data_IF_418211543268
#
_entry.id   IF_418211543268
#
_cell.length_a   1.000
_cell.length_b   1.000
_cell.length_c   1.000
_cell.angle_alpha   90.00
_cell.angle_beta   90.00
_cell.angle_gamma   90.00
#
_symmetry.space_group_name_H-M   'P 1'
#
loop_
_entity.id
_entity.type
_entity.pdbx_description
1 polymer ?
#
# COMPACT_ATOMS: atom_id res chain seq x y z
N UNK A 1 15.78 -2.60 21.66
CA UNK A 1 15.46 -1.61 21.13
C UNK A 1 13.77 -1.68 21.15
N UNK A 2 13.02 -0.64 21.66
CA UNK A 2 11.84 -0.97 21.85
C UNK A 2 10.93 -1.12 20.78
N UNK A 3 9.88 -2.30 20.45
CA UNK A 3 9.41 -2.56 18.88
C UNK A 3 7.94 -2.25 18.69
N UNK A 4 7.22 -1.29 17.94
CA UNK A 4 6.05 -1.22 18.37
C UNK A 4 5.23 -1.14 16.84
N UNK A 5 4.06 -2.21 17.16
CA UNK A 5 2.99 -2.66 15.95
C UNK A 5 2.06 -1.41 16.07
N UNK A 6 1.80 -1.04 15.10
CA UNK A 6 1.16 0.03 14.18
C UNK A 6 0.11 -0.64 13.75
N UNK A 7 -1.66 -0.40 13.60
CA UNK A 7 -2.44 -0.95 12.48
C UNK A 7 -3.82 -0.07 12.48
N UNK A 8 -4.09 0.59 11.47
CA UNK A 8 -5.48 0.92 11.46
C UNK A 8 -6.85 -0.07 10.93
N UNK A 9 -6.31 -1.20 10.80
CA UNK A 9 -7.64 -2.66 10.74
C UNK A 9 -6.76 -3.15 9.26
N UNK A 10 -7.56 -3.91 9.26
CA UNK A 10 -7.53 -4.49 7.80
C UNK A 10 -7.96 -4.40 6.76
N UNK A 11 -6.94 -4.11 5.71
CA UNK A 11 -7.86 -3.54 4.43
C UNK A 11 -8.71 -4.03 3.49
N UNK A 12 -8.55 -5.50 3.75
CA UNK A 12 -9.09 -6.58 2.68
C UNK A 12 -10.39 -6.67 3.25
N UNK A 13 -11.03 -6.00 4.20
CA UNK A 13 -12.10 -6.08 5.12
C UNK A 13 -12.96 -4.85 4.94
N UNK A 14 -12.09 -4.02 5.19
CA UNK A 14 -12.32 -2.50 5.30
C UNK A 14 -12.74 -2.02 3.94
N UNK A 15 -12.05 -2.14 2.78
CA UNK A 15 -12.59 -2.44 1.29
C UNK A 15 -14.33 -2.61 1.26
N UNK A 16 -14.37 -3.70 1.32
CA UNK A 16 -16.02 -4.48 0.96
C UNK A 16 -16.65 -3.62 1.96
N UNK A 17 -16.39 -2.84 2.54
CA UNK A 17 -17.52 -2.24 3.77
C UNK A 17 -17.95 -1.02 2.73
N UNK A 18 -19.06 -0.94 2.74
CA UNK A 18 -20.04 0.06 1.63
C UNK A 18 -20.32 1.51 3.24
N UNK A 19 -20.63 2.23 2.68
CA UNK A 19 -20.70 3.84 2.82
C UNK A 19 -21.87 4.49 2.58
N UNK A 20 -23.10 4.78 3.23
CA UNK A 20 -24.31 6.00 2.02
C UNK A 20 -23.32 7.37 2.81
N UNK A 21 -23.77 8.70 1.49
CA UNK A 21 -23.16 9.99 2.14
C UNK A 21 -24.31 10.54 2.34
N UNK A 22 -24.23 11.57 3.11
CA UNK A 22 -25.61 12.33 2.78
C UNK A 22 -26.65 12.70 1.86
N UNK A 23 -25.98 12.86 0.58
CA UNK A 23 -26.32 13.11 -0.55
C UNK A 23 -26.90 11.75 -1.50
N UNK A 24 -26.82 10.39 -0.51
CA UNK A 24 -27.37 8.90 -0.84
C UNK A 24 -26.00 8.24 -1.86
N UNK A 25 -25.20 9.11 -1.80
CA UNK A 25 -23.98 8.08 -2.56
C UNK A 25 -23.42 7.19 -1.92
N UNK A 26 -23.45 5.93 -2.47
CA UNK A 26 -22.95 4.46 -1.53
C UNK A 26 -21.51 4.90 -2.50
N UNK A 27 -20.22 4.43 -1.42
CA UNK A 27 -18.97 4.69 -1.39
C UNK A 27 -17.98 3.49 -0.61
N UNK A 28 -16.77 2.54 -0.86
CA UNK A 28 -16.31 1.65 -0.45
C UNK A 28 -15.70 2.25 1.07
N UNK A 29 -15.08 2.10 2.39
CA UNK A 29 -15.05 2.89 3.41
C UNK A 29 -13.63 3.12 3.00
N UNK A 30 -12.85 2.20 2.21
CA UNK A 30 -11.20 2.18 1.59
C UNK A 30 -11.18 2.23 0.34
N UNK A 31 -10.55 2.84 -0.56
CA UNK A 31 -10.55 2.38 -1.89
C UNK A 31 -8.94 1.51 -2.03
N UNK A 32 -8.62 0.72 -2.79
CA UNK A 32 -7.05 0.40 -3.53
C UNK A 32 -6.74 0.61 -4.79
N UNK A 33 -5.76 0.48 -5.30
CA UNK A 33 -5.64 1.26 -6.47
C UNK A 33 -5.64 -0.02 -7.57
N UNK A 34 -6.99 -0.73 -7.77
CA UNK A 34 -7.20 -1.51 -8.78
C UNK A 34 -7.47 -0.54 -10.41
N UNK A 35 -7.27 -1.37 -11.61
CA UNK A 35 -6.99 -1.32 -12.72
C UNK A 35 -8.64 -0.96 -13.30
N UNK A 36 -8.83 -0.31 -13.50
CA UNK A 36 -10.42 -0.28 -14.14
C UNK A 36 -10.34 -0.72 -15.87
N UNK A 37 -11.34 -1.31 -15.56
CA UNK A 37 -12.10 -1.30 -17.26
C UNK A 37 -13.45 -1.07 -17.26
N UNK A 38 -13.45 -0.50 -18.51
CA UNK A 38 -14.86 0.01 -19.07
C UNK A 38 -15.67 -1.00 -19.45
N UNK A 39 -16.99 -1.51 -19.17
CA UNK A 39 -17.61 -2.56 -19.72
C UNK A 39 -18.00 -2.49 -20.71
N UNK A 40 -18.03 -1.27 -21.79
CA UNK A 40 -18.29 -1.47 -22.63
C UNK A 40 -16.94 -0.64 -23.77
N UNK A 41 -16.35 -0.06 -23.42
CA UNK A 41 -14.94 0.63 -23.56
C UNK A 41 -14.17 0.05 -23.35
N UNK A 42 -13.30 -1.08 -23.42
CA UNK A 42 -12.19 -1.13 -23.05
C UNK A 42 -10.92 -0.09 -22.96
N UNK A 43 -11.15 0.52 -24.06
CA UNK A 43 -10.09 1.82 -23.95
C UNK A 43 -9.72 2.74 -22.88
N UNK A 44 -11.16 3.05 -22.28
CA UNK A 44 -10.97 3.85 -21.16
C UNK A 44 -10.73 3.27 -20.06
N UNK A 45 -9.80 3.65 -19.54
CA UNK A 45 -8.97 2.45 -18.61
C UNK A 45 -8.39 3.83 -17.47
N UNK A 46 -8.47 3.47 -16.27
CA UNK A 46 -8.15 4.16 -15.52
C UNK A 46 -7.50 3.21 -13.88
N UNK A 47 -6.96 3.74 -12.96
CA UNK A 47 -6.39 3.36 -11.69
C UNK A 47 -7.55 4.37 -10.90
N UNK A 48 -7.75 3.14 -9.92
CA UNK A 48 -8.18 3.95 -8.68
C UNK A 48 -7.47 4.47 -8.13
N UNK A 49 -7.54 5.36 -7.03
CA UNK A 49 -6.81 6.26 -6.01
C UNK A 49 -6.19 5.20 -4.75
N UNK A 50 -4.84 5.59 -5.13
CA UNK A 50 -4.07 5.04 -3.47
C UNK A 50 -3.65 5.47 -2.35
N UNK A 51 -5.07 5.34 -2.07
CA UNK A 51 -5.12 5.77 -0.36
C UNK A 51 -4.49 5.08 0.68
N UNK A 52 -5.02 3.21 0.15
CA UNK A 52 -3.94 2.52 1.07
C UNK A 52 -2.99 2.82 2.23
N UNK A 53 -1.76 3.78 1.11
CA UNK A 53 -0.88 3.60 1.65
C UNK A 53 -0.74 5.16 2.65
N UNK A 54 -1.64 5.94 2.80
CA UNK A 54 -1.85 6.90 3.39
C UNK A 54 -2.70 6.74 5.21
N UNK A 55 -3.48 5.72 4.53
CA UNK A 55 -4.20 5.29 5.89
C UNK A 55 -4.01 4.05 6.51
N UNK A 56 -3.54 3.34 5.72
CA UNK A 56 -3.02 1.97 6.80
C UNK A 56 -1.54 1.72 6.72
N UNK A 57 -0.91 2.64 6.89
CA UNK A 57 0.38 2.93 6.70
C UNK A 57 1.26 4.58 7.44
N UNK A 58 1.22 5.50 6.46
CA UNK A 58 1.67 6.45 7.26
C UNK A 58 0.62 7.57 8.16
N UNK A 59 -0.48 7.27 8.53
CA UNK A 59 -1.59 7.61 9.44
C UNK A 59 -0.86 6.85 10.63
N UNK A 60 -1.36 5.66 10.59
CA UNK A 60 -0.93 5.17 12.08
C UNK A 60 0.67 5.16 12.67
N UNK A 61 1.34 5.45 11.60
CA UNK A 61 2.81 5.27 11.82
C UNK A 61 2.78 6.94 12.83
N UNK A 62 2.12 8.02 11.93
CA UNK A 62 2.29 9.36 12.37
C UNK A 62 1.80 9.43 13.71
N UNK A 63 0.30 9.00 14.36
CA UNK A 63 -0.25 9.17 15.04
C UNK A 63 0.22 8.43 16.28
N UNK A 64 1.16 7.08 16.06
CA UNK A 64 2.07 6.65 17.06
C UNK A 64 3.34 7.73 17.68
N UNK A 65 3.71 8.16 16.29
CA UNK A 65 5.08 8.98 16.97
C UNK A 65 4.62 10.52 17.88
N UNK A 66 3.38 10.96 17.47
CA UNK A 66 2.86 11.85 18.16
C UNK A 66 2.35 11.47 19.47
N UNK A 67 2.01 10.47 19.62
CA UNK A 67 1.54 10.12 21.19
C UNK A 67 3.07 9.74 22.04
N UNK A 68 4.57 9.57 21.24
CA UNK A 68 5.81 9.04 21.88
C UNK A 68 6.41 10.22 22.23
N UNK A 69 6.18 11.27 21.43
CA UNK A 69 6.85 12.93 21.85
C UNK A 69 6.08 13.47 22.50
N UNK A 70 4.90 13.04 23.06
CA UNK A 70 3.83 14.35 23.61
C UNK A 70 3.23 15.35 22.64
N UNK A 71 3.11 14.93 21.47
CA UNK A 71 2.80 16.32 20.33
C UNK A 71 1.51 16.48 20.25
N UNK A 72 1.17 17.38 21.07
CA UNK A 72 -0.78 17.58 21.01
C UNK A 72 -1.74 18.44 20.13
N UNK A 73 -0.02 19.46 19.65
CA UNK A 73 -0.36 20.52 18.22
C UNK A 73 0.82 21.06 17.99
N UNK A 74 0.35 21.03 16.66
CA UNK A 74 1.56 21.02 15.76
C UNK A 74 1.06 22.79 15.63
N UNK A 75 2.21 23.51 15.45
CA UNK A 75 2.29 25.26 15.36
C UNK A 75 2.90 25.23 14.03
N UNK A 76 3.51 27.05 13.72
CA UNK A 76 4.45 27.14 12.84
C UNK A 76 5.93 27.25 13.58
N UNK A 77 5.87 26.94 14.78
CA UNK A 77 7.16 27.41 15.68
C UNK A 77 7.34 25.55 16.31
N UNK A 78 6.58 24.57 15.68
CA UNK A 78 7.13 23.04 16.32
C UNK A 78 7.83 23.00 16.16
N UNK A 79 8.86 22.68 16.69
CA UNK A 79 10.45 22.38 15.88
C UNK A 79 10.70 20.80 15.10
N UNK A 80 11.60 19.91 14.97
CA UNK A 80 11.84 18.54 14.59
C UNK A 80 12.07 17.77 15.77
N UNK A 81 11.37 17.18 16.09
CA UNK A 81 10.86 16.43 17.29
C UNK A 81 11.26 14.46 16.75
N UNK A 82 11.30 14.33 15.57
CA UNK A 82 11.59 12.95 15.19
C UNK A 82 12.38 13.39 13.96
N UNK A 83 13.29 12.34 13.82
CA UNK A 83 14.34 12.03 12.93
C UNK A 83 13.42 10.35 12.55
N UNK A 84 13.15 10.35 11.58
CA UNK A 84 12.82 9.28 11.07
C UNK A 84 13.53 8.43 9.93
N UNK A 85 14.02 7.26 10.21
CA UNK A 85 15.08 6.18 9.47
C UNK A 85 13.79 5.85 8.48
N UNK A 86 14.09 5.77 6.83
CA UNK A 86 13.15 5.43 6.20
C UNK A 86 14.53 4.39 4.84
N UNK A 87 14.07 2.94 4.99
CA UNK A 87 14.78 1.77 4.63
C UNK A 87 14.60 2.13 2.78
N UNK A 88 14.91 3.33 2.29
CA UNK A 88 15.16 3.21 0.93
C UNK A 88 16.44 3.15 0.30
N UNK A 89 16.64 2.20 -0.48
CA UNK A 89 17.92 1.96 -0.81
C UNK A 89 18.56 2.78 -2.09
N UNK A 90 19.47 3.01 -2.55
CA UNK A 90 19.93 3.66 -3.70
C UNK A 90 19.03 3.29 -5.46
N UNK A 91 18.77 2.04 -5.22
CA UNK A 91 17.92 1.57 -6.66
C UNK A 91 16.20 2.34 -6.32
N UNK A 92 15.86 3.04 -5.15
CA UNK A 92 14.58 3.60 -4.66
C UNK A 92 14.94 4.85 -5.20
N UNK A 93 15.82 5.39 -5.03
CA UNK A 93 16.33 6.89 -4.65
C UNK A 93 15.16 8.27 -5.15
N UNK A 94 14.81 7.93 -6.05
CA UNK A 94 13.54 8.59 -6.98
C UNK A 94 12.19 8.56 -5.86
N UNK A 95 11.97 7.83 -4.59
CA UNK A 95 10.95 7.73 -3.89
C UNK A 95 11.32 8.52 -2.66
N UNK A 96 12.63 9.05 -2.56
CA UNK A 96 12.83 10.19 -1.77
C UNK A 96 11.94 11.23 -1.58
N UNK A 97 11.12 11.43 -0.38
CA UNK A 97 10.67 12.65 -0.54
C UNK A 97 10.87 13.52 1.37
N UNK A 98 10.93 14.82 1.48
CA UNK A 98 11.09 15.17 2.69
C UNK A 98 9.45 15.08 3.08
N UNK A 99 9.77 14.95 5.05
CA UNK A 99 8.29 14.87 4.91
C UNK A 99 7.32 15.92 5.20
N UNK A 100 6.49 15.85 4.88
CA UNK A 100 5.12 16.78 5.18
C UNK A 100 4.60 17.24 6.50
N UNK A 101 5.15 16.32 7.59
CA UNK A 101 4.88 16.95 8.93
C UNK A 101 6.08 17.82 9.09
N UNK A 102 5.98 18.89 9.61
CA UNK A 102 7.24 19.96 9.99
C UNK A 102 7.87 19.27 10.88
N UNK A 103 7.71 18.33 12.03
CA UNK A 103 8.27 17.89 13.21
C UNK A 103 8.98 16.68 12.87
N UNK A 104 8.43 16.24 11.71
CA UNK A 104 9.22 15.09 11.46
C UNK A 104 10.21 15.35 10.44
N UNK A 105 11.49 15.05 10.35
CA UNK A 105 12.55 14.70 9.64
C UNK A 105 12.81 13.52 8.83
N UNK A 106 12.78 13.52 7.83
CA UNK A 106 13.07 12.20 7.03
C UNK A 106 14.57 11.98 6.95
N UNK A 107 15.18 10.66 7.01
CA UNK A 107 16.70 10.45 6.94
C UNK A 107 16.47 9.07 5.64
N UNK A 108 17.20 8.73 5.02
CA UNK A 108 17.62 7.57 4.27
C UNK A 108 18.73 6.79 4.63
N UNK A 109 19.20 6.13 5.38
CA UNK A 109 20.77 5.53 5.88
C UNK A 109 21.10 4.74 4.77
N UNK A 110 20.46 4.32 4.13
CA UNK A 110 21.06 3.08 2.59
C UNK A 110 21.44 3.99 1.75
N UNK A 111 20.90 5.07 1.44
CA UNK A 111 21.35 5.65 0.33
C UNK A 111 22.35 6.88 0.67
N UNK A 112 22.69 7.60 2.49
CA UNK A 112 23.72 8.09 2.77
C UNK A 112 24.63 7.45 2.93
N UNK A 113 24.55 5.89 2.61
CA UNK A 113 25.99 4.65 2.76
C UNK A 113 26.02 4.10 1.48
N UNK A 114 25.39 4.98 0.32
CA UNK A 114 25.70 4.48 -1.44
C UNK A 114 25.16 2.80 -1.21
N UNK A 115 24.15 2.11 -0.10
CA UNK A 115 23.82 0.68 -0.21
C UNK A 115 22.72 0.69 -0.93
N UNK A 116 22.69 -0.51 -2.14
CA UNK A 116 21.80 -0.81 -2.84
C UNK A 116 21.02 -2.10 -2.20
N UNK A 117 20.15 -2.63 -2.87
CA UNK A 117 19.17 -3.96 -2.69
C UNK A 117 19.83 -4.63 -2.12
N UNK A 118 20.73 -5.06 -3.68
CA UNK A 118 21.60 -6.24 -3.69
C UNK A 118 22.18 -6.66 -2.57
N UNK A 119 23.08 -5.43 -2.02
CA UNK A 119 23.67 -5.16 -0.75
C UNK A 119 23.24 -5.71 0.56
N UNK A 120 21.98 -4.97 0.68
CA UNK A 120 21.28 -5.31 1.83
C UNK A 120 20.56 -6.90 1.94
N UNK A 121 20.59 -7.71 0.80
CA UNK A 121 20.13 -9.73 0.75
C UNK A 121 21.59 -9.95 0.93
N UNK A 122 22.78 -9.54 0.24
CA UNK A 122 24.54 -10.28 0.56
C UNK A 122 24.72 -9.75 2.03
N UNK A 123 24.43 -8.70 2.81
CA UNK A 123 24.03 -8.30 4.08
C UNK A 123 23.77 -9.96 4.67
N UNK A 124 22.20 -9.80 4.79
CA UNK A 124 21.29 -10.24 5.53
C UNK A 124 22.07 -12.11 5.53
N UNK A 125 22.44 -12.32 4.01
CA UNK A 125 22.73 -13.75 3.92
C UNK A 125 24.11 -13.98 4.91
N UNK A 126 24.93 -13.21 4.37
CA UNK A 126 26.25 -13.25 5.16
C UNK A 126 26.39 -13.22 6.69
N UNK A 127 25.50 -12.70 7.29
CA UNK A 127 24.94 -12.88 8.79
C UNK A 127 24.13 -14.08 9.04
N UNK A 128 23.82 -14.79 8.25
CA UNK A 128 22.72 -15.67 8.72
C UNK A 128 21.41 -15.53 9.20
N UNK A 129 21.02 -14.12 8.48
CA UNK A 129 19.62 -14.08 8.30
C UNK A 129 19.04 -14.38 7.15
N UNK A 130 17.34 -14.82 7.53
CA UNK A 130 16.30 -15.17 6.27
C UNK A 130 16.44 -14.10 5.66
N UNK A 131 16.10 -14.41 3.67
CA UNK A 131 15.65 -13.84 3.43
C UNK A 131 14.81 -12.98 3.43
N UNK A 132 14.62 -11.76 3.28
CA UNK A 132 13.32 -10.64 3.53
C UNK A 132 12.75 -10.33 2.54
N UNK A 133 11.36 -11.05 2.98
CA UNK A 133 10.13 -11.16 2.27
C UNK A 133 9.69 -9.69 1.55
N UNK A 134 8.95 -9.60 0.26
CA UNK A 134 8.92 -8.19 -0.11
C UNK A 134 7.35 -7.77 0.93
N UNK A 135 7.81 -7.09 1.14
CA UNK A 135 6.78 -5.72 1.60
C UNK A 135 5.92 -5.12 0.86
N UNK A 136 4.99 -5.74 0.40
CA UNK A 136 3.98 -5.57 -0.32
C UNK A 136 2.46 -6.45 0.34
N UNK A 137 1.78 -6.12 -0.17
CA UNK A 137 0.26 -6.80 0.30
C UNK A 137 0.12 -7.91 -0.96
N UNK A 138 -0.12 -9.13 -1.10
CA UNK A 138 -0.39 -10.64 -1.53
C UNK A 138 -1.41 -10.22 -3.01
N UNK A 139 -2.22 -9.04 -2.66
CA UNK A 139 -3.26 -8.66 -3.70
C UNK A 139 -3.21 -7.42 -3.83
N UNK A 140 -1.65 -6.70 -3.82
CA UNK A 140 -1.56 -5.49 -4.49
C UNK A 140 -1.70 -5.18 -6.08
N UNK A 141 -2.70 -4.59 -7.01
CA UNK A 141 -2.74 -4.22 -8.09
C UNK A 141 -1.67 -3.61 -8.36
N UNK A 142 -0.36 -3.14 -7.73
CA UNK A 142 1.03 -2.82 -8.31
C UNK A 142 1.94 -3.91 -8.74
N UNK A 143 1.21 -5.36 -8.14
CA UNK A 143 2.62 -6.16 -8.75
C UNK A 143 2.60 -6.32 -10.44
N UNK A 144 3.98 -6.29 -10.61
CA UNK A 144 4.24 -6.77 -12.33
C UNK A 144 4.33 -8.38 -12.39
N UNK A 145 3.80 -8.79 -13.74
CA UNK A 145 3.60 -10.27 -14.19
C UNK A 145 4.12 -11.09 -13.53
N UNK A 146 6.05 -10.89 -13.05
CA UNK A 146 6.87 -11.54 -12.54
C UNK A 146 6.50 -12.01 -11.22
N UNK A 147 6.15 -10.91 -10.34
CA UNK A 147 5.95 -11.01 -8.89
C UNK A 147 4.14 -11.80 -8.98
N UNK A 148 3.31 -11.61 -9.79
CA UNK A 148 2.27 -12.61 -9.97
C UNK A 148 2.62 -13.85 -10.35
N UNK A 149 3.17 -14.18 -10.71
CA UNK A 149 4.04 -15.32 -11.24
C UNK A 149 4.53 -16.42 -9.98
N UNK A 150 4.97 -15.36 -9.56
CA UNK A 150 5.92 -15.96 -8.42
C UNK A 150 4.94 -16.33 -7.54
N UNK A 151 4.07 -15.24 -6.98
CA UNK A 151 2.60 -15.82 -5.92
C UNK A 151 2.03 -16.90 -6.24
N UNK A 152 1.78 -16.91 -7.65
CA UNK A 152 0.48 -18.05 -8.08
C UNK A 152 2.19 -19.47 -7.79
N UNK A 153 2.95 -19.65 -8.13
CA UNK A 153 3.95 -20.74 -7.95
C UNK A 153 4.78 -20.90 -6.55
N UNK A 154 4.93 -19.95 -5.84
CA UNK A 154 5.47 -20.00 -4.58
C UNK A 154 4.60 -19.60 -3.28
N UNK A 155 3.52 -19.69 -3.34
CA UNK A 155 2.09 -19.07 -2.67
C UNK A 155 1.28 -19.03 -2.94
N UNK A 156 0.55 -20.77 -3.40
CA UNK A 156 -0.85 -20.70 -3.80
C UNK A 156 -1.76 -20.05 -3.57
N UNK A 157 -2.19 -20.64 -1.76
CA UNK A 157 -2.68 -20.15 -0.95
C UNK A 157 -3.00 -18.72 -0.66
N UNK A 158 -2.26 -17.83 -0.68
CA UNK A 158 -1.52 -16.17 -1.21
C UNK A 158 -2.56 -15.72 -2.32
N UNK A 159 -2.28 -16.30 -3.32
CA UNK A 159 -2.83 -16.15 -4.88
C UNK A 159 -4.49 -16.71 -4.69
N UNK A 160 -4.53 -17.60 -4.22
CA UNK A 160 -6.56 -17.52 -4.06
C UNK A 160 -6.70 -16.97 -3.17
N UNK A 161 -6.14 -16.03 -1.94
CA UNK A 161 -6.46 -15.44 -1.54
C UNK A 161 -7.05 -13.76 -2.26
N UNK A 162 -6.06 -13.22 -3.06
CA UNK A 162 -6.45 -12.66 -3.58
C UNK A 162 -7.67 -12.63 -4.91
N UNK A 163 -7.15 -13.80 -5.67
CA UNK A 163 -8.64 -14.26 -6.49
C UNK A 163 -9.91 -13.64 -5.92
N UNK A 164 -9.90 -14.61 -4.55
CA UNK A 164 -11.07 -13.95 -4.14
C UNK A 164 -11.15 -12.98 -3.64
N UNK A 165 -10.31 -12.12 -3.05
CA UNK A 165 -10.45 -10.80 -2.62
C UNK A 165 -10.98 -9.76 -3.86
N UNK A 166 -10.67 -10.16 -5.29
CA UNK A 166 -10.78 -9.34 -6.44
C UNK A 166 -12.15 -9.39 -6.24
N UNK A 167 -12.70 -11.06 -6.92
CA UNK A 167 -13.90 -10.88 -6.73
C UNK A 167 -15.54 -10.63 -5.96
N UNK A 168 -14.67 -10.33 -4.93
CA UNK A 168 -15.49 -9.78 -3.32
C UNK A 168 -15.95 -8.40 -4.01
N UNK A 169 -14.18 -8.16 -4.29
CA UNK A 169 -14.24 -6.11 -4.35
C UNK A 169 -14.80 -5.93 -5.43
N UNK A 170 -14.90 -6.41 -6.66
CA UNK A 170 -15.69 -6.07 -7.72
C UNK A 170 -17.11 -6.10 -7.39
N UNK A 171 -17.66 -7.57 -6.57
CA UNK A 171 -19.16 -7.62 -6.10
C UNK A 171 -19.25 -6.02 -5.50
N UNK A 172 -18.75 -5.89 -4.70
CA UNK A 172 -18.98 -4.78 -3.43
C UNK A 172 -18.78 -3.42 -4.27
N UNK A 173 -17.94 -3.21 -5.57
CA UNK A 173 -17.60 -2.18 -6.29
C UNK A 173 -18.82 -1.70 -7.24
N UNK A 174 -19.80 -2.94 -7.59
CA UNK A 174 -20.90 -2.78 -8.16
C UNK A 174 -22.20 -2.24 -7.37
N UNK A 175 -22.25 -2.53 -6.26
CA UNK A 175 -22.99 -1.44 -5.62
C UNK A 175 -23.18 -0.56 -4.88
N UNK A 176 -21.83 0.35 -5.41
CA UNK A 176 -21.49 1.38 -5.26
C UNK A 176 -21.72 2.67 -6.73
N UNK A 177 -22.72 4.00 -6.03
CA UNK A 177 -22.43 4.73 -7.06
C UNK A 177 -21.12 5.78 -7.80
N UNK A 178 -19.97 5.50 -7.21
CA UNK A 178 -19.25 6.27 -8.02
C UNK A 178 -18.42 5.04 -9.20
N UNK A 179 -18.52 4.60 -9.52
CA UNK A 179 -17.46 3.59 -10.43
C UNK A 179 -18.67 3.51 -11.62
N UNK A 180 -20.02 3.51 -11.74
CA UNK A 180 -20.22 3.15 -12.83
C UNK A 180 -20.01 1.90 -13.72
N UNK A 181 -20.17 1.93 -15.21
CA UNK A 181 -19.94 0.58 -15.60
C UNK A 181 -18.55 -0.03 -15.50
N UNK A 182 -17.42 0.98 -14.52
CA UNK A 182 -16.29 0.43 -14.64
C UNK A 182 -16.08 -1.33 -13.72
N UNK A 183 -14.98 -1.80 -14.14
CA UNK A 183 -14.71 -2.96 -13.47
C UNK A 183 -13.41 -3.39 -12.97
N UNK A 184 -13.40 -2.97 -11.52
CA UNK A 184 -11.81 -3.16 -10.91
C UNK A 184 -10.86 -4.50 -11.02
N UNK A 185 -9.87 -4.46 -11.74
CA UNK A 185 -9.04 -5.69 -11.79
C UNK A 185 -7.70 -5.48 -11.22
N UNK A 186 -7.09 -6.85 -10.65
CA UNK A 186 -6.06 -6.62 -9.86
C UNK A 186 -5.03 -6.54 -10.48
N UNK A 187 -4.94 -7.26 -11.63
CA UNK A 187 -3.59 -7.35 -12.49
C UNK A 187 -3.87 -6.19 -13.69
N UNK A 188 -3.30 -5.83 -14.24
CA UNK A 188 -2.86 -4.28 -15.04
C UNK A 188 -3.57 -4.77 -16.51
N UNK A 189 -3.34 -6.30 -16.94
CA UNK A 189 -3.93 -6.51 -17.97
C UNK A 189 -5.49 -6.23 -18.05
N UNK A 190 -5.98 -6.17 -16.96
CA UNK A 190 -7.57 -5.93 -16.68
C UNK A 190 -8.08 -7.43 -17.22
N UNK A 191 -8.01 -8.35 -17.03
CA UNK A 191 -8.60 -9.69 -17.12
C UNK A 191 -8.97 -10.29 -15.69
N UNK A 192 -9.79 -11.37 -14.92
CA UNK A 192 -9.62 -11.47 -14.06
C UNK A 192 -8.49 -12.64 -13.57
N UNK A 193 -7.77 -12.14 -12.37
CA UNK A 193 -6.39 -12.94 -11.76
C UNK A 193 -6.47 -14.05 -11.99
N UNK A 194 -7.57 -14.87 -11.91
CA UNK A 194 -7.50 -16.39 -11.85
C UNK A 194 -7.14 -16.83 -13.64
N UNK A 195 -7.00 -15.95 -14.42
CA UNK A 195 -7.12 -15.68 -15.90
C UNK A 195 -5.64 -15.70 -16.34
N UNK A 196 -4.94 -14.87 -15.44
CA UNK A 196 -3.51 -14.29 -15.57
C UNK A 196 -2.54 -16.04 -15.71
#
# INVERSE_FOLDING_TARGET
FQVHHVSQGVISQDSLKLKTAKNGNIYTYVEIPAHLSHAVDKKKAGVQRRVCTQDYKINPIRKKLRGLVGLTRVTKNTPILVSQWIGISTDEAVRTKPSRDRWIENRWPLIEKNINRQECLSWLKNNGYPTAPRSACVYCPFHNDNEWLRIKTTDSDGFQKAVTFEKQYQDTLSKTTLLGDRIPYFHRSRVPLDEV
#
